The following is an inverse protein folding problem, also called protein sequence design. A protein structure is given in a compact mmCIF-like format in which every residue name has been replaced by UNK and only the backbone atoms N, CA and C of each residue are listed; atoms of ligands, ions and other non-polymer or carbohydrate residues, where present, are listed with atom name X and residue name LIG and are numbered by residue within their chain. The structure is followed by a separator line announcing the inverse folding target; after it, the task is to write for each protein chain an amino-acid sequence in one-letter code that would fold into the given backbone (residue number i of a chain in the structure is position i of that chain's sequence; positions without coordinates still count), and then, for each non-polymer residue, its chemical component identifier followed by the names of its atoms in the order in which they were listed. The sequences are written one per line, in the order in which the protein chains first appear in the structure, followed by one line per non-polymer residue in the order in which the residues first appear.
data_IF_373583738324
#
_entry.id   IF_373583738324
#
_cell.length_a   1.000
_cell.length_b   1.000
_cell.length_c   1.000
_cell.angle_alpha   90.00
_cell.angle_beta   90.00
_cell.angle_gamma   90.00
#
_symmetry.space_group_name_H-M   'P 1'
#
loop_
_entity.id
_entity.type
_entity.pdbx_description
1 polymer ?
#
# COMPACT_ATOMS: atom_id res chain seq x y z
N UNK A 1 3.22 -24.56 28.29
CA UNK A 1 1.97 -23.78 27.40
C UNK A 1 2.14 -24.08 25.60
N UNK A 2 1.86 -24.92 25.22
CA UNK A 2 1.70 -24.44 23.64
C UNK A 2 0.68 -23.48 23.41
N UNK A 3 0.83 -22.55 22.83
CA UNK A 3 -0.15 -21.21 21.84
C UNK A 3 -0.75 -21.92 21.03
N UNK A 4 -2.26 -21.99 20.99
CA UNK A 4 -2.22 -22.61 19.59
C UNK A 4 -2.15 -21.89 18.47
N UNK A 5 -1.51 -22.12 17.26
CA UNK A 5 -1.31 -20.93 16.66
C UNK A 5 -2.27 -20.44 15.85
N UNK A 6 -2.45 -19.47 15.67
CA UNK A 6 -3.74 -19.00 14.67
C UNK A 6 -3.33 -19.26 13.05
N UNK A 7 -3.57 -20.34 12.32
CA UNK A 7 -3.46 -19.91 10.99
C UNK A 7 -4.73 -19.10 10.38
N UNK A 8 -4.33 -18.35 10.22
CA UNK A 8 -5.33 -17.07 9.39
C UNK A 8 -6.22 -18.11 8.04
N UNK A 9 -7.38 -17.70 8.40
CA UNK A 9 -8.28 -18.15 7.39
C UNK A 9 -9.17 -17.29 6.77
N UNK A 10 -9.83 -17.44 5.38
CA UNK A 10 -10.49 -16.90 4.38
C UNK A 10 -10.10 -15.75 4.20
N UNK A 11 -10.82 -14.50 3.55
CA UNK A 11 -10.50 -13.58 3.41
C UNK A 11 -9.68 -12.59 4.19
N UNK A 12 -8.58 -11.93 3.73
CA UNK A 12 -7.53 -11.03 4.64
C UNK A 12 -7.36 -9.87 4.43
N UNK A 13 -7.40 -8.37 4.75
CA UNK A 13 -7.05 -7.32 4.49
C UNK A 13 -6.01 -6.31 5.05
N UNK A 14 -5.65 -5.82 4.49
CA UNK A 14 -3.63 -5.63 5.13
C UNK A 14 -3.54 -4.16 4.18
N UNK A 15 -3.71 -3.64 5.68
CA UNK A 15 -3.25 -1.66 4.99
C UNK A 15 -1.66 -1.88 5.15
N UNK A 16 -1.37 -1.28 3.94
CA UNK A 16 0.00 -1.17 3.56
C UNK A 16 0.53 0.33 3.60
N UNK A 17 1.44 1.00 4.55
CA UNK A 17 1.98 2.00 4.72
C UNK A 17 3.23 2.53 4.55
N UNK A 18 3.41 3.29 3.50
CA UNK A 18 4.83 3.91 3.58
C UNK A 18 4.95 4.86 4.17
N UNK A 19 6.28 5.02 4.91
CA UNK A 19 6.62 6.64 5.71
C UNK A 19 7.89 7.41 5.35
N UNK A 20 7.55 8.51 5.79
CA UNK A 20 9.18 9.16 5.47
C UNK A 20 9.44 9.23 6.78
N UNK A 21 10.21 8.88 7.62
CA UNK A 21 10.91 8.62 8.59
C UNK A 21 12.14 9.49 8.95
N UNK A 22 12.71 10.52 7.66
CA UNK A 22 13.48 11.14 8.12
C UNK A 22 13.06 12.67 9.12
N UNK A 23 11.69 12.74 9.16
CA UNK A 23 11.67 13.88 9.88
C UNK A 23 10.94 14.30 10.76
N UNK A 24 11.42 15.33 11.89
CA UNK A 24 10.34 14.96 13.06
C UNK A 24 9.07 15.05 13.75
N UNK A 25 8.36 14.94 12.17
CA UNK A 25 6.91 14.47 12.48
C UNK A 25 6.79 13.36 11.63
N UNK A 26 6.58 11.91 11.09
CA UNK A 26 6.97 11.11 10.31
C UNK A 26 5.20 11.13 9.84
N UNK A 27 5.26 11.24 8.73
CA UNK A 27 3.34 11.09 7.86
C UNK A 27 3.51 9.83 6.74
N UNK A 28 2.59 8.86 6.45
CA UNK A 28 1.98 8.44 5.54
C UNK A 28 1.61 8.50 4.73
N UNK A 29 2.82 8.27 3.54
CA UNK A 29 2.68 8.63 1.90
C UNK A 29 2.14 7.99 0.95
N UNK A 30 2.62 6.91 1.29
CA UNK A 30 1.48 6.11 0.79
C UNK A 30 0.22 5.31 2.00
N UNK A 31 -0.68 4.76 1.77
CA UNK A 31 -1.87 4.43 2.37
C UNK A 31 -2.93 3.88 1.48
N UNK A 32 -2.20 2.28 1.49
CA UNK A 32 -3.17 1.27 1.02
C UNK A 32 -3.53 0.08 1.40
N UNK A 33 -4.81 -0.46 0.82
CA UNK A 33 -5.47 -1.58 0.67
C UNK A 33 -5.56 -2.52 0.05
N UNK A 34 -5.31 -3.71 0.50
CA UNK A 34 -4.73 -4.92 -0.14
C UNK A 34 -6.14 -5.88 0.78
N UNK A 35 -6.83 -6.20 -0.26
CA UNK A 35 -7.32 -7.26 0.26
C UNK A 35 -7.32 -8.68 -0.65
N UNK A 36 -7.28 -9.60 -0.15
CA UNK A 36 -6.85 -10.58 -0.79
C UNK A 36 -7.78 -12.01 -0.37
N UNK A 37 -8.43 -12.48 -1.11
CA UNK A 37 -9.18 -13.93 -1.10
C UNK A 37 -9.22 -14.92 -1.92
N UNK A 38 -8.83 -15.64 -1.13
CA UNK A 38 -7.45 -17.22 -0.84
C UNK A 38 -9.23 -18.46 -2.08
N UNK A 39 -10.07 -18.15 -1.91
CA UNK A 39 -10.84 -18.75 -2.48
C UNK A 39 -11.59 -18.57 -3.95
N UNK A 40 -12.18 -17.14 -4.19
CA UNK A 40 -11.93 -16.75 -5.08
C UNK A 40 -10.67 -16.18 -6.17
N UNK A 41 -9.36 -16.86 -5.51
CA UNK A 41 -8.16 -16.43 -6.48
C UNK A 41 -8.29 -14.81 -6.75
N UNK A 42 -8.35 -14.37 -5.51
CA UNK A 42 -8.40 -12.90 -6.43
C UNK A 42 -8.17 -11.59 -5.24
N UNK A 43 -7.00 -10.73 -5.69
CA UNK A 43 -6.47 -9.60 -4.61
C UNK A 43 -7.70 -8.63 -5.36
N UNK A 44 -7.39 -7.18 -4.39
CA UNK A 44 -8.43 -6.20 -4.83
C UNK A 44 -7.37 -5.27 -4.13
N UNK A 45 -6.66 -4.03 -5.12
CA UNK A 45 -5.83 -3.17 -4.13
C UNK A 45 -6.63 -1.64 -4.33
N UNK A 46 -6.24 -0.77 -3.87
CA UNK A 46 -6.33 0.96 -3.89
C UNK A 46 -5.29 1.28 -3.12
N UNK A 47 -5.06 2.65 -3.58
CA UNK A 47 -4.95 3.75 -2.23
C UNK A 47 -5.88 4.62 -1.78
N UNK A 48 -5.59 4.88 -0.33
CA UNK A 48 -6.37 6.20 0.33
C UNK A 48 -5.54 6.97 -0.66
N UNK A 49 -5.83 8.38 -1.13
CA UNK A 49 -5.40 9.32 -1.31
C UNK A 49 -4.76 10.22 -0.06
N UNK A 50 -3.19 10.08 0.39
CA UNK A 50 -2.57 10.88 1.31
C UNK A 50 -3.00 11.94 1.69
N UNK A 51 -4.08 12.83 1.14
CA UNK A 51 -4.50 14.14 1.36
C UNK A 51 -6.24 13.85 1.20
N UNK A 52 -6.65 12.99 1.72
CA UNK A 52 -7.81 12.62 1.58
C UNK A 52 -8.31 13.13 2.84
N UNK A 53 -9.83 14.13 2.94
CA UNK A 53 -9.83 15.09 4.07
C UNK A 53 -11.18 13.80 4.89
N UNK A 54 -10.80 13.53 6.38
CA UNK A 54 -11.54 12.50 7.06
C UNK A 54 -11.09 12.81 8.28
N UNK A 55 -12.90 12.25 9.04
CA UNK A 55 -12.61 12.63 10.52
C UNK A 55 -11.37 11.32 11.14
N UNK A 56 -10.45 12.12 12.15
CA UNK A 56 -9.31 11.33 12.58
C UNK A 56 -10.17 10.68 14.01
N UNK A 57 -9.85 9.47 15.16
CA UNK A 57 -10.56 9.02 15.83
C UNK A 57 -10.11 9.80 16.65
N UNK A 58 -10.36 10.45 18.04
CA UNK A 58 -9.84 11.25 18.99
C UNK A 58 -9.52 12.64 18.92
N UNK A 59 -9.85 13.03 17.92
CA UNK A 59 -9.29 14.42 17.14
C UNK A 59 -10.34 15.39 16.89
N UNK A 60 -10.87 16.28 17.42
CA UNK A 60 -11.67 17.49 16.64
C UNK A 60 -11.31 18.27 15.33
N UNK A 61 -12.79 17.60 14.58
CA UNK A 61 -12.79 17.99 13.04
C UNK A 61 -12.38 17.33 11.85
N UNK A 62 -12.45 17.64 10.91
CA UNK A 62 -11.65 16.91 10.01
C UNK A 62 -9.68 17.32 9.25
N UNK A 63 -9.32 16.59 8.94
CA UNK A 63 -7.66 16.90 8.68
C UNK A 63 -7.63 15.06 7.29
N UNK A 64 -6.23 15.59 7.12
CA UNK A 64 -6.05 14.27 6.34
C UNK A 64 -5.82 13.54 6.53
N UNK A 65 -6.17 12.27 5.71
CA UNK A 65 -5.79 11.15 6.43
C UNK A 65 -4.13 10.60 6.76
N UNK A 66 -3.15 11.16 6.27
CA UNK A 66 -1.66 10.86 6.37
C UNK A 66 -1.20 11.58 7.82
N UNK A 67 -2.15 12.23 8.19
CA UNK A 67 -1.93 13.20 10.14
C UNK A 67 -2.14 11.93 10.92
N UNK A 68 -3.22 10.81 10.42
CA UNK A 68 -3.44 9.89 11.48
C UNK A 68 -2.03 8.91 12.08
N UNK A 69 -1.41 8.80 11.02
CA UNK A 69 -0.10 8.37 11.03
C UNK A 69 0.99 9.48 12.31
N UNK A 70 1.12 10.53 12.06
CA UNK A 70 1.82 11.66 12.42
C UNK A 70 1.21 11.85 13.98
N UNK A 71 0.01 11.82 14.19
CA UNK A 71 -0.97 12.07 15.87
C UNK A 71 -0.38 10.08 16.62
N UNK A 72 -0.75 9.42 15.70
CA UNK A 72 -1.13 8.55 16.41
C UNK A 72 0.23 7.08 16.17
N UNK A 73 0.80 7.27 15.00
CA UNK A 73 1.30 5.68 14.25
C UNK A 73 0.36 5.05 13.36
N UNK A 74 1.04 3.93 12.94
CA UNK A 74 0.10 2.63 12.21
C UNK A 74 -1.45 2.32 13.28
N UNK A 75 -1.08 2.44 14.38
CA UNK A 75 -2.48 1.86 15.14
C UNK A 75 -3.55 2.86 14.78
N UNK A 76 -3.15 4.65 14.69
CA UNK A 76 -4.45 5.53 14.30
C UNK A 76 -4.85 5.63 12.97
N UNK A 77 -3.50 4.83 12.06
CA UNK A 77 -4.12 5.27 11.03
C UNK A 77 -5.02 4.02 10.43
N UNK A 78 -4.49 3.13 10.96
CA UNK A 78 -5.34 2.04 10.72
C UNK A 78 -7.01 1.92 11.38
N UNK A 79 -6.89 2.50 12.25
CA UNK A 79 -8.13 2.80 12.90
C UNK A 79 -9.12 4.15 11.96
N UNK A 80 -8.46 5.04 11.48
CA UNK A 80 -8.80 6.08 10.75
C UNK A 80 -9.29 5.55 9.12
N UNK A 81 -8.41 4.76 9.10
CA UNK A 81 -8.57 3.91 7.46
C UNK A 81 -10.26 2.84 7.51
N UNK A 82 -10.32 2.09 8.85
CA UNK A 82 -11.23 1.21 9.23
C UNK A 82 -12.44 2.41 9.24
N UNK A 83 -12.54 3.23 9.72
CA UNK A 83 -13.72 3.94 9.94
C UNK A 83 -13.90 5.48 8.60
N UNK A 84 -13.13 5.44 7.34
CA UNK A 84 -13.42 5.57 6.24
C UNK A 84 -13.76 4.90 5.73
N UNK A 85 -13.54 3.32 5.90
CA UNK A 85 -13.51 2.55 4.86
C UNK A 85 -14.91 1.55 5.21
N UNK A 86 -15.42 1.94 6.68
CA UNK A 86 -16.31 1.25 7.36
C UNK A 86 -16.14 -0.36 7.50
N UNK A 87 -15.03 -1.00 7.70
CA UNK A 87 -14.74 -2.31 7.57
C UNK A 87 -14.09 -2.08 8.64
N UNK A 88 -13.04 -3.70 8.99
CA UNK A 88 -11.90 -4.12 10.00
C UNK A 88 -10.76 -4.27 8.48
N UNK A 89 -9.32 -4.11 8.85
CA UNK A 89 -8.31 -4.54 8.75
C UNK A 89 -7.91 -5.39 9.40
N UNK A 90 -7.34 -6.72 8.96
CA UNK A 90 -7.14 -7.29 9.61
C UNK A 90 -5.32 -7.03 10.04
N UNK A 91 -4.76 -6.98 9.46
CA UNK A 91 -3.36 -6.70 9.41
C UNK A 91 -2.61 -4.87 9.10
N UNK A 92 -1.53 -5.12 9.13
CA UNK A 92 -1.00 -4.10 8.42
C UNK A 92 1.06 -4.41 8.53
N UNK A 93 1.13 -3.69 7.90
CA UNK A 93 3.00 -3.21 7.11
C UNK A 93 3.01 -2.38 6.79
N UNK A 94 3.83 -1.34 7.35
CA UNK A 94 4.44 -0.70 7.31
C UNK A 94 6.18 -1.01 6.56
N UNK A 95 6.63 0.26 5.68
CA UNK A 95 7.84 0.23 5.17
C UNK A 95 8.48 1.35 5.22
N UNK A 96 9.76 2.31 5.78
CA UNK A 96 9.88 3.31 5.25
C UNK A 96 10.69 3.01 3.89
N UNK A 97 11.94 4.16 3.44
CA UNK A 97 12.55 4.69 1.96
C UNK A 97 13.61 3.16 2.06
N UNK A 98 14.33 3.36 3.29
CA UNK A 98 15.31 1.74 3.46
C UNK A 98 14.48 0.46 2.94
N UNK A 99 13.56 0.46 3.97
CA UNK A 99 13.29 -1.13 4.05
C UNK A 99 12.12 -1.60 2.45
N UNK A 100 11.53 -0.43 2.06
CA UNK A 100 11.56 -0.27 0.91
C UNK A 100 12.56 -0.68 -0.72
N UNK A 101 13.47 0.03 -0.37
CA UNK A 101 14.51 -0.48 -1.89
C UNK A 101 15.22 -1.45 -0.91
N UNK A 102 15.32 -2.12 -0.41
CA UNK A 102 16.14 -3.63 0.00
C UNK A 102 14.87 -4.59 0.03
N UNK A 103 13.88 -4.51 -0.20
CA UNK A 103 12.80 -5.30 -0.54
C UNK A 103 12.50 -5.62 -1.90
N UNK A 104 12.92 -4.69 -2.61
CA UNK A 104 13.17 -4.45 -4.00
C UNK A 104 14.11 -5.39 -4.81
N UNK A 105 15.59 -5.12 -3.55
CA UNK A 105 16.60 -5.61 -4.09
C UNK A 105 17.17 -7.20 -3.91
N UNK A 106 16.19 -7.29 -2.65
CA UNK A 106 15.81 -8.66 -2.38
C UNK A 106 15.52 -9.89 -3.36
N UNK A 107 14.37 -9.03 -3.99
CA UNK A 107 13.36 -9.64 -4.92
C UNK A 107 14.23 -9.60 -6.40
N UNK A 108 15.33 -8.86 -6.37
CA UNK A 108 16.03 -9.22 -7.48
C UNK A 108 15.46 -8.04 -8.27
N UNK A 109 14.66 -7.28 -7.58
CA UNK A 109 13.99 -5.73 -8.77
C UNK A 109 13.10 -6.37 -9.21
N UNK A 110 11.95 -4.94 -9.45
CA UNK A 110 10.69 -5.37 -9.96
C UNK A 110 10.25 -4.97 -11.65
N UNK A 111 9.65 -5.32 -12.15
CA UNK A 111 9.25 -5.26 -13.62
C UNK A 111 8.19 -4.47 -13.91
N UNK A 112 7.69 -3.28 -13.84
CA UNK A 112 6.68 -2.30 -14.37
C UNK A 112 6.46 -2.18 -15.88
N UNK A 113 5.23 -1.55 -16.33
CA UNK A 113 4.64 -1.75 -17.35
C UNK A 113 4.47 0.08 -17.47
N UNK A 114 5.39 0.75 -17.86
CA UNK A 114 5.47 2.39 -17.98
C UNK A 114 4.85 3.18 -19.09
N UNK A 115 3.58 4.16 -18.51
CA UNK A 115 2.68 5.02 -19.35
C UNK A 115 3.22 6.04 -19.99
N UNK A 116 4.70 6.33 -19.06
CA UNK A 116 5.09 8.01 -19.48
C UNK A 116 6.16 8.38 -19.64
N UNK A 117 6.98 9.06 -20.62
CA UNK A 117 8.80 9.20 -20.52
C UNK A 117 9.04 9.91 -19.07
N UNK A 118 9.46 10.26 -18.06
CA UNK A 118 10.15 11.35 -17.79
C UNK A 118 11.59 11.06 -17.17
N UNK A 119 12.11 12.41 -17.33
CA UNK A 119 13.61 12.20 -17.28
C UNK A 119 14.34 13.06 -15.98
N UNK A 120 15.83 12.72 -15.87
CA UNK A 120 16.27 13.40 -14.86
C UNK A 120 16.46 14.86 -14.44
N UNK A 121 16.01 15.23 -13.20
CA UNK A 121 16.22 16.37 -12.74
C UNK A 121 17.58 16.48 -11.56
N UNK A 122 17.36 17.95 -10.64
CA UNK A 122 17.95 17.75 -9.97
C UNK A 122 17.80 17.49 -9.06
N UNK A 123 18.43 16.65 -8.29
CA UNK A 123 18.42 15.48 -7.15
C UNK A 123 18.01 14.04 -7.14
N UNK A 124 17.61 14.29 -8.54
CA UNK A 124 16.82 13.03 -9.41
C UNK A 124 17.57 12.25 -10.43
N UNK A 125 18.37 11.54 -10.30
CA UNK A 125 19.36 10.94 -10.81
C UNK A 125 18.64 9.62 -12.23
N UNK A 126 17.42 8.85 -12.37
CA UNK A 126 17.10 8.29 -13.42
C UNK A 126 15.95 8.97 -14.35
N UNK A 127 16.27 8.51 -15.46
CA UNK A 127 14.99 8.87 -16.61
C UNK A 127 14.18 6.80 -16.97
N UNK A 128 13.18 7.47 -17.51
CA UNK A 128 12.63 6.44 -17.22
C UNK A 128 11.38 6.39 -18.90
N UNK A 129 11.86 5.66 -19.49
CA UNK A 129 11.18 5.37 -20.76
C UNK A 129 9.85 4.81 -20.63
N UNK A 130 9.34 5.26 -21.46
CA UNK A 130 7.75 4.75 -21.78
C UNK A 130 7.86 2.86 -22.48
N UNK A 131 7.44 2.28 -21.65
CA UNK A 131 7.39 0.73 -21.75
C UNK A 131 7.79 -0.39 -21.05
N UNK A 132 8.10 -1.21 -20.70
CA UNK A 132 8.76 -2.15 -19.74
C UNK A 132 9.89 -1.65 -19.36
N UNK A 133 9.62 -1.55 -17.86
CA UNK A 133 11.60 -1.31 -17.45
C UNK A 133 11.39 -2.11 -16.00
N UNK A 134 12.90 -2.39 -15.72
CA UNK A 134 13.19 -3.25 -14.66
C UNK A 134 14.19 -2.16 -13.80
N UNK A 135 13.78 -2.15 -12.94
CA UNK A 135 13.67 -1.13 -11.70
C UNK A 135 14.45 -2.24 -10.26
N UNK A 136 15.61 -1.26 -9.46
CA UNK A 136 16.07 -2.00 -8.55
C UNK A 136 15.84 -1.26 -7.49
N UNK A 137 15.98 -1.22 -6.27
CA UNK A 137 15.49 -0.98 -5.21
C UNK A 137 15.89 0.93 -5.09
N UNK A 138 16.75 1.67 -5.67
CA UNK A 138 16.79 2.70 -6.40
C UNK A 138 15.96 3.75 -7.02
N UNK A 139 16.27 2.73 -8.22
CA UNK A 139 15.33 3.18 -9.32
C UNK A 139 13.52 2.85 -9.39
N UNK A 140 13.11 2.05 -8.35
CA UNK A 140 12.26 1.74 -7.59
C UNK A 140 11.12 3.06 -6.27
N UNK A 141 12.45 3.42 -5.42
CA UNK A 141 11.81 4.25 -4.93
C UNK A 141 11.79 5.41 -5.54
N UNK A 142 12.77 5.98 -6.47
CA UNK A 142 12.41 7.07 -7.14
C UNK A 142 11.18 7.21 -8.13
N UNK A 143 10.90 5.96 -8.38
CA UNK A 143 9.87 5.72 -9.45
C UNK A 143 8.47 6.14 -9.27
N UNK A 144 8.54 5.47 -8.11
CA UNK A 144 6.97 5.85 -7.08
C UNK A 144 6.91 7.21 -6.71
N UNK A 145 7.61 7.84 -6.19
CA UNK A 145 7.98 9.28 -5.77
C UNK A 145 8.03 10.50 -6.58
N UNK A 146 7.78 9.96 -7.98
CA UNK A 146 7.48 10.95 -9.24
C UNK A 146 5.90 11.47 -9.32
N UNK A 147 5.87 12.56 -9.32
CA UNK A 147 4.79 13.71 -9.91
C UNK A 147 5.06 14.75 -10.02
N UNK A 148 6.10 14.77 -10.30
CA UNK A 148 6.14 16.73 -10.93
C UNK A 148 5.94 16.80 -12.66
N UNK A 149 6.36 15.40 -12.81
CA UNK A 149 6.40 15.24 -14.55
C UNK A 149 4.99 15.09 -15.08
N UNK A 150 4.43 14.30 -14.05
CA UNK A 150 3.35 13.50 -14.62
C UNK A 150 2.08 14.27 -14.88
N UNK A 151 1.43 14.54 -15.54
CA UNK A 151 -0.10 15.35 -16.26
C UNK A 151 -1.17 14.51 -14.78
N UNK A 152 -0.98 13.73 -14.77
CA UNK A 152 -1.93 13.34 -13.74
C UNK A 152 -1.80 13.27 -12.00
N UNK A 153 -0.02 14.05 -11.78
CA UNK A 153 0.17 14.25 -10.47
C UNK A 153 0.31 13.08 -9.47
N UNK A 154 -0.29 13.18 -8.49
CA UNK A 154 -0.43 12.63 -7.13
C UNK A 154 -0.86 11.46 -8.00
N UNK A 155 -2.10 11.38 -8.44
CA UNK A 155 -2.81 10.29 -9.32
C UNK A 155 -1.86 9.27 -9.89
N UNK A 156 -0.79 9.55 -10.63
CA UNK A 156 0.04 9.08 -11.58
C UNK A 156 1.10 8.53 -10.43
N UNK A 157 1.41 8.98 -9.52
CA UNK A 157 1.91 8.69 -8.59
C UNK A 157 1.39 7.27 -7.75
N UNK A 158 0.27 7.54 -7.07
CA UNK A 158 -0.66 6.23 -6.97
C UNK A 158 -0.15 4.93 -8.06
N UNK A 159 -0.80 5.71 -9.20
CA UNK A 159 -0.77 4.17 -10.24
C UNK A 159 0.84 3.56 -10.08
N UNK A 160 1.32 4.33 -9.97
CA UNK A 160 3.10 3.50 -9.71
C UNK A 160 3.42 2.88 -8.50
N UNK A 161 2.55 3.01 -7.36
CA UNK A 161 2.87 2.58 -6.31
C UNK A 161 1.89 1.44 -6.17
N UNK A 162 1.05 1.12 -7.19
CA UNK A 162 0.06 0.08 -7.14
C UNK A 162 1.07 -0.75 -8.23
N UNK A 163 1.65 -0.28 -9.39
CA UNK A 163 2.76 -1.43 -10.39
C UNK A 163 3.60 -1.87 -9.68
N UNK A 164 4.45 -1.08 -8.90
CA UNK A 164 5.63 -1.82 -7.95
C UNK A 164 4.61 -2.89 -6.88
N UNK A 165 3.85 -2.18 -6.31
CA UNK A 165 3.22 -3.75 -5.25
C UNK A 165 3.17 -4.72 -6.24
N UNK A 166 2.06 -4.77 -7.09
CA UNK A 166 2.13 -5.63 -7.92
C UNK A 166 2.87 -6.41 -8.09
N UNK A 167 4.04 -5.97 -8.84
CA UNK A 167 5.20 -6.76 -9.41
C UNK A 167 6.28 -7.25 -8.16
N UNK A 168 5.92 -6.75 -6.79
CA UNK A 168 6.00 -7.43 -5.83
C UNK A 168 5.55 -8.99 -5.16
N UNK A 169 4.11 -8.69 -5.02
CA UNK A 169 3.30 -9.75 -5.25
C UNK A 169 3.46 -10.60 -5.97
N UNK A 170 3.72 -10.33 -7.29
CA UNK A 170 3.85 -11.13 -8.70
C UNK A 170 5.35 -12.39 -8.25
N UNK A 171 5.98 -11.50 -7.92
CA UNK A 171 7.70 -11.81 -7.00
C UNK A 171 7.49 -13.02 -6.69
N UNK A 172 6.29 -12.64 -5.40
CA UNK A 172 5.95 -13.35 -3.98
C UNK A 172 5.68 -14.56 -4.30
N UNK A 173 5.07 -14.77 -5.59
CA UNK A 173 4.18 -16.26 -5.88
C UNK A 173 5.40 -17.74 -5.79
N UNK A 174 6.77 -17.42 -5.95
CA UNK A 174 7.73 -18.11 -6.06
C UNK A 174 7.95 -19.08 -4.74
N UNK A 175 7.83 -20.29 -4.85
CA UNK A 175 8.30 -20.74 -3.30
C UNK A 175 9.73 -20.46 -3.02
N UNK A 176 10.62 -19.96 -3.69
CA UNK A 176 11.86 -19.89 -3.53
C UNK A 176 12.12 -18.22 -2.46
N UNK A 177 10.54 -17.72 -2.55
CA UNK A 177 10.20 -15.93 -1.73
C UNK A 177 10.47 -16.49 -0.27
N UNK A 178 9.97 -17.91 0.59
CA UNK A 178 9.52 -18.01 1.57
C UNK A 178 10.52 -17.90 2.21
N UNK A 179 11.84 -18.45 2.16
CA UNK A 179 13.09 -18.52 2.85
C UNK A 179 13.63 -16.87 2.58
N UNK A 180 13.32 -15.87 1.93
CA UNK A 180 13.92 -14.84 1.53
C UNK A 180 13.09 -14.16 2.75
N UNK A 181 11.32 -13.91 2.53
CA UNK A 181 10.72 -12.68 3.11
C UNK A 181 11.17 -13.37 4.93
N UNK A 182 11.55 -14.41 5.49
CA UNK A 182 12.10 -14.71 6.56
C UNK A 182 13.29 -14.26 6.76
N UNK A 183 14.46 -13.92 6.01
CA UNK A 183 15.82 -13.81 5.80
C UNK A 183 15.20 -12.10 6.07
N UNK A 184 14.54 -11.04 5.33
CA UNK A 184 14.12 -10.23 5.18
C UNK A 184 13.61 -9.54 6.49
N UNK A 185 12.58 -10.37 6.84
CA UNK A 185 11.87 -9.42 8.13
C UNK A 185 12.64 -9.61 9.32
N UNK A 186 13.61 -10.42 9.13
CA UNK A 186 14.52 -10.67 10.40
C UNK A 186 15.54 -9.63 10.19
N UNK A 187 16.62 -9.30 8.88
CA UNK A 187 17.43 -8.51 8.45
C UNK A 187 16.91 -6.72 8.23
N UNK A 188 15.70 -6.33 8.32
CA UNK A 188 15.33 -5.15 7.99
C UNK A 188 14.70 -4.60 9.24
N UNK A 189 14.45 -5.45 10.24
CA UNK A 189 14.20 -4.93 11.28
C UNK A 189 13.68 -3.92 11.61
N UNK A 190 13.68 -2.46 12.21
CA UNK A 190 12.79 -1.50 12.34
C UNK A 190 12.63 -0.39 11.08
N UNK A 191 13.38 -1.14 9.91
CA UNK A 191 12.74 -0.31 8.62
C UNK A 191 11.42 -1.24 8.06
N UNK A 192 10.99 -2.29 8.59
CA UNK A 192 9.63 -3.10 8.33
C UNK A 192 9.56 -3.17 9.28
N UNK A 193 7.81 -2.69 9.34
CA UNK A 193 6.92 -3.03 10.53
C UNK A 193 5.57 -3.91 10.36
N UNK A 194 5.47 -4.99 11.05
CA UNK A 194 4.15 -5.44 10.63
C UNK A 194 3.44 -6.42 12.42
N UNK A 195 2.13 -6.02 12.61
CA UNK A 195 1.30 -6.93 13.68
C UNK A 195 0.80 -8.63 12.99
N UNK A 196 1.62 -8.89 11.66
CA UNK A 196 1.78 -10.43 11.41
C UNK A 196 2.23 -11.23 12.28
N UNK A 197 2.24 -12.09 12.51
CA UNK A 197 3.64 -13.07 13.07
C UNK A 197 3.99 -13.92 11.91
N UNK A 198 5.18 -14.68 11.91
CA UNK A 198 5.58 -15.57 11.47
C UNK A 198 4.93 -16.25 10.68
N UNK A 199 3.85 -17.25 11.69
CA UNK A 199 3.05 -17.92 11.10
C UNK A 199 2.04 -17.58 10.11
N UNK A 200 1.77 -16.22 10.25
CA UNK A 200 0.68 -15.46 9.11
C UNK A 200 1.27 -15.53 7.90
N UNK A 201 2.74 -14.68 8.31
CA UNK A 201 3.78 -14.48 6.66
C UNK A 201 3.58 -16.31 6.16
N UNK A 202 3.94 -17.25 7.00
CA UNK A 202 3.65 -18.55 6.32
C UNK A 202 2.74 -19.46 5.72
N UNK A 203 1.57 -18.66 6.26
CA UNK A 203 0.23 -19.17 5.77
C UNK A 203 -0.53 -18.44 4.38
N UNK A 204 0.08 -17.35 4.59
CA UNK A 204 -0.34 -16.67 3.17
C UNK A 204 0.45 -16.69 2.16
N UNK A 205 2.56 -17.19 2.57
CA UNK A 205 2.78 -18.14 1.11
C UNK A 205 1.86 -19.28 0.98
N UNK A 206 1.54 -20.08 1.74
CA UNK A 206 0.91 -21.57 1.01
C UNK A 206 -0.80 -21.46 0.58
N UNK A 207 -1.82 -20.63 1.15
CA UNK A 207 -2.46 -20.50 0.90
C UNK A 207 -3.02 -19.49 0.11
N UNK A 208 -2.65 -18.33 0.13
CA UNK A 208 -3.23 -17.25 -0.62
C UNK A 208 -2.55 -16.62 -2.30
N UNK A 209 -1.17 -18.04 -2.56
CA UNK A 209 -0.34 -17.58 -3.49
C UNK A 209 -1.27 -17.42 -4.96
N UNK A 210 -2.53 -18.48 -4.40
CA UNK A 210 -3.69 -18.43 -5.89
C UNK A 210 -4.63 -17.58 -6.19
N UNK A 211 -4.41 -16.49 -4.71
CA UNK A 211 -5.13 -15.26 -4.95
C UNK A 211 -4.49 -13.89 -5.38
N UNK A 212 -3.17 -14.17 -5.85
CA UNK A 212 -2.11 -13.05 -6.30
C UNK A 212 -2.16 -13.09 -8.01
N UNK A 213 -3.00 -14.33 -8.36
CA UNK A 213 -2.95 -14.62 -10.18
C UNK A 213 -3.88 -13.84 -10.71
N UNK A 214 -4.90 -12.91 -10.00
CA UNK A 214 -5.82 -12.38 -10.56
C UNK A 214 -5.91 -10.65 -9.76
N UNK A 215 -4.90 -9.75 -9.78
CA UNK A 215 -4.61 -8.39 -8.86
C UNK A 215 -6.10 -7.64 -9.64
N UNK A 216 -6.97 -6.87 -9.11
CA UNK A 216 -7.84 -6.07 -9.48
C UNK A 216 -7.13 -4.75 -8.91
N UNK A 217 -6.96 -3.61 -9.66
CA UNK A 217 -5.87 -2.26 -9.21
C UNK A 217 -7.83 -1.60 -9.02
N UNK A 218 -7.73 -0.56 -8.12
CA UNK A 218 -9.09 0.15 -8.44
C UNK A 218 -8.19 2.04 -7.76
N UNK A 219 -9.09 2.68 -7.86
CA UNK A 219 -8.72 3.87 -7.47
C UNK A 219 -10.04 4.61 -6.92
N UNK A 220 -9.88 5.46 -6.00
CA UNK A 220 -10.50 6.19 -4.89
C UNK A 220 -11.41 7.99 -5.95
N UNK A 221 -12.15 7.91 -6.58
CA UNK A 221 -12.10 9.44 -7.12
C UNK A 221 -12.36 10.27 -5.69
N UNK A 222 -12.47 11.47 -6.34
CA UNK A 222 -12.27 12.85 -5.86
C UNK A 222 -11.68 13.94 -6.82
N UNK A 223 -11.86 15.09 -5.67
CA UNK A 223 -11.21 16.43 -6.07
C UNK A 223 -10.82 17.21 -4.86
N UNK A 224 -9.19 17.89 -6.49
CA UNK A 224 -8.56 18.83 -5.03
C UNK A 224 -9.78 19.73 -4.73
N UNK A 225 -9.15 20.34 -3.35
CA UNK A 225 -9.93 21.71 -2.30
C UNK A 225 -8.71 22.50 -1.70
N UNK A 226 -8.68 23.29 -1.61
CA UNK A 226 -8.02 24.68 -0.55
C UNK A 226 -8.68 25.01 0.36
N UNK A 227 -8.67 24.36 1.33
CA UNK A 227 -8.80 25.48 2.39
C UNK A 227 -8.17 25.97 3.50
N UNK A 228 -8.05 27.39 3.69
CA UNK A 228 -7.14 28.08 4.28
C UNK A 228 -5.61 27.91 4.17
N UNK A 229 -5.43 27.92 3.13
CA UNK A 229 -4.21 27.54 2.52
C UNK A 229 -3.56 25.84 2.45
N UNK A 230 -4.31 24.97 3.16
CA UNK A 230 -4.17 23.20 3.28
C UNK A 230 -4.92 23.34 1.81
N UNK A 231 -4.17 22.09 1.21
CA UNK A 231 -4.42 21.53 0.08
C UNK A 231 -5.34 20.24 0.73
N UNK A 232 -6.68 19.43 0.34
CA UNK A 232 -7.38 18.40 0.56
C UNK A 232 -7.46 17.73 -0.83
N UNK A 233 -8.09 16.55 -0.22
CA UNK A 233 -8.69 15.65 -1.53
C UNK A 233 -9.85 14.77 -1.10
N UNK A 234 -10.82 15.95 -1.46
CA UNK A 234 -12.65 15.43 -1.37
C UNK A 234 -12.82 14.50 -2.04
N UNK A 235 -13.52 13.45 -1.54
CA UNK A 235 -13.79 12.17 -1.79
C UNK A 235 -15.52 12.53 -1.46
N UNK A 236 -16.49 12.29 -2.35
CA UNK A 236 -17.63 12.49 -2.15
C UNK A 236 -18.59 10.95 -1.68
N UNK A 237 -19.11 11.22 -0.60
CA UNK A 237 -19.92 10.36 -0.03
C UNK A 237 -20.69 8.95 -0.83
N UNK A 238 -20.99 9.54 -2.16
CA UNK A 238 -21.41 8.35 -3.24
C UNK A 238 -19.57 7.62 -3.34
N UNK A 239 -18.85 8.12 -3.87
CA UNK A 239 -18.00 7.51 -4.14
C UNK A 239 -16.96 6.01 -3.18
N UNK A 240 -17.08 7.40 -1.56
CA UNK A 240 -16.68 6.38 -0.57
C UNK A 240 -17.68 5.18 -0.33
N UNK A 241 -18.96 5.56 -0.43
CA UNK A 241 -20.05 4.09 -0.24
C UNK A 241 -19.60 2.84 -1.51
N UNK A 242 -19.00 3.67 -2.78
CA UNK A 242 -18.78 2.70 -3.79
C UNK A 242 -17.69 1.94 -3.33
N UNK A 243 -16.51 2.53 -2.98
CA UNK A 243 -15.91 2.05 -2.11
C UNK A 243 -15.69 1.04 -1.46
N UNK A 244 -16.31 1.27 -0.27
CA UNK A 244 -16.63 0.36 1.31
C UNK A 244 -17.41 -0.58 0.44
N UNK A 245 -18.35 -0.65 -0.25
CA UNK A 245 -19.16 -1.90 -1.08
C UNK A 245 -18.26 -2.68 -1.92
N UNK A 246 -16.89 -2.25 -2.61
CA UNK A 246 -16.32 -2.94 -3.14
C UNK A 246 -15.42 -3.64 -2.29
N UNK A 247 -15.33 -3.30 -1.53
CA UNK A 247 -14.21 -4.23 -0.33
C UNK A 247 -15.04 -4.84 -0.01
N UNK A 248 -16.25 -4.45 0.62
CA UNK A 248 -17.46 -5.80 1.46
C UNK A 248 -17.19 -7.04 0.53
N UNK A 249 -17.97 -6.73 -0.81
CA UNK A 249 -17.91 -7.66 -1.64
C UNK A 249 -16.75 -8.47 -1.78
N UNK A 250 -15.49 -8.18 -2.06
CA UNK A 250 -14.50 -8.62 -1.85
C UNK A 250 -14.08 -9.54 -0.99
N UNK A 251 -14.46 -8.84 0.38
CA UNK A 251 -14.33 -9.79 1.63
C UNK A 251 -15.30 -10.72 2.01
N UNK A 252 -16.19 -11.06 1.22
CA UNK A 252 -17.74 -11.42 1.53
C UNK A 252 -17.55 -12.76 0.13
N UNK A 253 -16.99 -12.25 -0.55
CA UNK A 253 -17.03 -13.27 -1.90
C UNK A 253 -18.24 -13.36 -2.83
N UNK A 254 -19.30 -11.89 -2.72
CA UNK A 254 -20.30 -11.50 -3.25
C UNK A 254 -20.05 -11.00 -4.76
N UNK A 255 -20.49 -12.05 -6.44
CA UNK A 255 -20.20 -11.18 -7.44
C UNK A 255 -20.06 -10.02 -7.80
N UNK A 256 -20.31 -9.37 -8.07
CA UNK A 256 -21.09 -7.88 -8.94
C UNK A 256 -22.13 -8.60 -9.79
#
# INVERSE_FOLDING_TARGET
MHEEASTISGPQTILVAGTDKEETASRADVIMIVSIHPDNESTLLFNIPRDTKVYIPGREGTDKINHAYSYGGMPLLKKTSEEFLDTSIDFTVEADMEGFREIVDAYGGVTVQNDLTFTKDEGKPFTYTEGELHLNGDQALYYVRMRKQDPKGDLGRNIRQQQVLEALLEKAKSPATLQKAEELLYALGDHIQTDMTFQDIRSFSYHYTPALSRIQTTEIQGSAAEQNGVSYYLVSSEEQMKTQLRLERHQTGNSY
#
